data_IF_524310483934
#
_entry.id   IF_524310483934
#
_cell.length_a   1.000
_cell.length_b   1.000
_cell.length_c   1.000
_cell.angle_alpha   90.00
_cell.angle_beta   90.00
_cell.angle_gamma   90.00
#
_symmetry.space_group_name_H-M   'P 1'
#
loop_
_entity.id
_entity.type
_entity.pdbx_description
1 polymer ?
#
# COMPACT_ATOMS: atom_id res chain seq x y z
N UNK A 1 -48.57 18.84 52.79
CA UNK A 1 -47.16 18.71 52.56
C UNK A 1 -46.66 17.25 53.23
N UNK A 2 -46.63 15.96 52.08
CA UNK A 2 -46.50 15.58 50.77
C UNK A 2 -44.73 16.51 50.13
N UNK A 3 -44.44 15.73 49.54
CA UNK A 3 -42.94 15.52 49.22
C UNK A 3 -41.85 15.35 50.22
N UNK A 4 -41.65 13.94 50.15
CA UNK A 4 -40.44 13.40 50.70
C UNK A 4 -40.20 11.55 50.59
N UNK A 5 -41.16 10.85 49.74
CA UNK A 5 -41.06 9.74 49.47
C UNK A 5 -41.45 9.14 48.22
N UNK A 6 -40.96 9.97 47.38
CA UNK A 6 -41.16 9.24 45.54
C UNK A 6 -40.22 9.17 45.18
N UNK A 7 -38.77 9.54 45.63
CA UNK A 7 -37.74 9.52 44.97
C UNK A 7 -36.32 8.24 45.13
N UNK A 8 -36.82 7.37 46.13
CA UNK A 8 -36.30 6.41 45.76
C UNK A 8 -37.10 5.12 46.03
N UNK A 9 -38.35 5.05 44.77
CA UNK A 9 -38.56 3.77 44.51
C UNK A 9 -38.92 4.11 42.93
N UNK A 10 -37.64 4.46 42.07
CA UNK A 10 -37.53 4.42 40.42
C UNK A 10 -36.35 3.83 39.82
N UNK A 11 -35.53 3.22 40.99
CA UNK A 11 -34.25 3.06 40.36
C UNK A 11 -33.81 1.12 40.23
N UNK A 12 -35.28 0.69 40.49
CA UNK A 12 -35.22 -0.86 40.79
C UNK A 12 -36.29 -1.17 39.53
N UNK A 13 -36.77 -0.56 38.59
CA UNK A 13 -37.53 -1.32 37.36
C UNK A 13 -36.85 -1.00 36.50
N UNK A 14 -35.26 -0.28 36.20
CA UNK A 14 -34.38 -0.52 35.27
C UNK A 14 -33.73 -1.05 34.84
N UNK A 15 -32.95 -1.26 35.54
CA UNK A 15 -31.99 -2.97 35.57
C UNK A 15 -32.53 -3.97 35.26
N UNK A 16 -33.57 -4.50 35.66
CA UNK A 16 -34.31 -5.83 34.78
C UNK A 16 -34.37 -5.66 33.23
N UNK A 17 -35.03 -4.32 32.80
CA UNK A 17 -35.16 -4.03 31.50
C UNK A 17 -34.19 -3.54 31.00
N UNK A 18 -32.72 -3.52 31.31
CA UNK A 18 -31.76 -3.13 30.60
C UNK A 18 -30.66 -4.52 30.78
N UNK A 19 -30.66 -5.35 31.12
CA UNK A 19 -30.50 -7.00 31.48
C UNK A 19 -31.24 -7.64 29.79
N UNK A 20 -32.28 -7.54 29.86
CA UNK A 20 -34.08 -8.20 28.91
C UNK A 20 -33.22 -7.65 27.80
N UNK A 21 -32.89 -6.37 27.57
CA UNK A 21 -32.48 -6.10 26.64
C UNK A 21 -30.92 -6.32 25.95
N UNK A 22 -30.24 -6.21 26.72
CA UNK A 22 -28.66 -6.52 26.18
C UNK A 22 -28.85 -8.14 26.10
N UNK A 23 -29.92 -9.09 26.58
CA UNK A 23 -29.88 -10.15 26.28
C UNK A 23 -29.88 -10.65 24.74
N UNK A 24 -30.87 -9.73 24.58
CA UNK A 24 -31.76 -9.73 22.96
C UNK A 24 -31.06 -9.35 22.25
N UNK A 25 -29.92 -8.29 22.46
CA UNK A 25 -29.04 -7.61 21.46
C UNK A 25 -28.03 -8.61 21.25
N UNK A 26 -27.67 -9.01 22.48
CA UNK A 26 -26.40 -10.53 22.06
C UNK A 26 -26.90 -11.77 21.25
N UNK A 27 -28.28 -11.69 21.22
CA UNK A 27 -28.88 -13.30 20.87
C UNK A 27 -29.11 -12.79 19.30
N UNK A 28 -29.69 -11.30 18.76
CA UNK A 28 -29.50 -10.83 17.22
C UNK A 28 -28.07 -10.75 17.02
N UNK A 29 -27.38 -10.16 17.78
CA UNK A 29 -25.41 -10.00 17.24
C UNK A 29 -25.15 -11.30 17.22
N UNK A 30 -25.50 -12.38 18.18
CA UNK A 30 -25.00 -13.69 17.63
C UNK A 30 -25.18 -14.30 16.18
N UNK A 31 -26.92 -14.38 16.09
CA UNK A 31 -27.69 -15.16 14.69
C UNK A 31 -26.79 -14.22 13.06
N UNK A 32 -26.81 -12.69 13.60
CA UNK A 32 -25.69 -12.23 12.51
C UNK A 32 -24.41 -12.42 12.07
N UNK A 33 -23.88 -12.99 13.68
CA UNK A 33 -22.62 -13.29 13.28
C UNK A 33 -22.65 -14.83 12.44
N UNK A 34 -23.79 -15.74 13.09
CA UNK A 34 -23.74 -17.10 12.70
C UNK A 34 -23.83 -17.16 11.18
N UNK A 35 -24.99 -16.31 10.50
CA UNK A 35 -25.78 -15.95 9.41
C UNK A 35 -24.52 -15.35 8.44
N UNK A 36 -23.62 -14.65 8.98
CA UNK A 36 -22.04 -14.43 8.16
C UNK A 36 -21.55 -14.94 8.18
N UNK A 37 -20.82 -16.16 8.73
CA UNK A 37 -20.37 -17.18 9.03
C UNK A 37 -20.99 -18.31 7.53
N UNK A 38 -21.84 -18.32 7.80
CA UNK A 38 -22.72 -19.83 6.70
C UNK A 38 -22.34 -18.96 5.58
N UNK A 39 -22.63 -17.36 5.15
CA UNK A 39 -22.33 -16.75 3.67
C UNK A 39 -20.78 -16.87 3.74
N UNK A 40 -20.11 -16.69 4.38
CA UNK A 40 -18.73 -16.39 3.87
C UNK A 40 -18.26 -18.20 4.06
N UNK A 41 -18.81 -19.30 4.17
CA UNK A 41 -18.76 -20.76 3.96
C UNK A 41 -19.42 -20.77 2.89
N UNK A 42 -20.00 -20.57 2.22
CA UNK A 42 -20.86 -20.21 1.17
C UNK A 42 -20.42 -20.23 -0.06
N UNK A 43 -19.73 -19.17 0.62
CA UNK A 43 -18.51 -18.40 -0.85
C UNK A 43 -17.74 -18.66 -0.92
N UNK A 44 -17.02 -19.31 0.32
CA UNK A 44 -15.66 -20.46 0.33
C UNK A 44 -15.64 -21.55 -0.79
N UNK A 45 -17.27 -22.24 -0.62
CA UNK A 45 -17.17 -23.49 -1.19
C UNK A 45 -18.00 -23.08 -3.10
N UNK A 46 -18.18 -21.78 -3.40
CA UNK A 46 -18.36 -21.37 -4.89
C UNK A 46 -17.33 -21.07 -5.49
N UNK A 47 -16.05 -20.82 -5.04
CA UNK A 47 -14.82 -20.38 -5.58
C UNK A 47 -13.62 -20.94 -5.50
N UNK A 48 -13.48 -22.07 -6.56
CA UNK A 48 -12.55 -22.93 -6.48
C UNK A 48 -10.71 -22.59 -7.07
N UNK A 49 -10.33 -21.56 -6.31
CA UNK A 49 -9.03 -21.03 -6.13
C UNK A 49 -7.92 -22.21 -5.94
N UNK A 50 -8.24 -23.43 -6.43
CA UNK A 50 -7.22 -23.93 -7.18
C UNK A 50 -7.70 -25.58 -7.82
N UNK A 51 -8.13 -24.96 -9.21
CA UNK A 51 -7.93 -25.74 -10.39
C UNK A 51 -6.60 -26.91 -10.53
N UNK A 52 -5.29 -26.47 -9.24
CA UNK A 52 -4.66 -28.01 -8.83
C UNK A 52 -4.15 -28.41 -7.94
N UNK A 53 -5.38 -28.68 -7.12
CA UNK A 53 -6.12 -29.06 -5.53
C UNK A 53 -6.01 -30.85 -6.72
N UNK A 54 -5.14 -31.34 -6.87
CA UNK A 54 -4.94 -32.52 -7.79
C UNK A 54 -5.89 -33.33 -6.72
N UNK A 55 -6.91 -33.87 -6.32
CA UNK A 55 -7.38 -34.79 -5.43
C UNK A 55 -6.67 -35.82 -5.17
N UNK A 56 -6.21 -36.13 -3.45
CA UNK A 56 -5.77 -37.20 -3.51
C UNK A 56 -5.35 -38.67 -3.93
N UNK A 57 -6.25 -38.90 -4.69
CA UNK A 57 -6.01 -40.18 -5.40
C UNK A 57 -4.82 -39.74 -6.56
N UNK A 58 -4.23 -38.73 -6.58
CA UNK A 58 -2.20 -38.99 -7.02
C UNK A 58 -1.96 -40.01 -6.27
N UNK A 59 -1.54 -40.86 -7.47
CA UNK A 59 -0.32 -42.00 -6.88
C UNK A 59 0.38 -41.30 -6.07
N UNK A 60 0.22 -41.55 -4.51
CA UNK A 60 1.52 -41.31 -3.68
C UNK A 60 2.63 -42.39 -4.22
N UNK A 61 3.19 -41.97 -5.37
CA UNK A 61 5.09 -42.20 -5.47
C UNK A 61 5.80 -41.44 -4.34
N UNK A 62 5.53 -42.64 -3.32
CA UNK A 62 6.67 -42.08 -3.01
C UNK A 62 7.93 -41.53 -3.54
N UNK A 63 8.33 -40.37 -4.10
CA UNK A 63 9.34 -39.71 -4.74
C UNK A 63 10.52 -40.46 -4.22
N UNK A 64 11.34 -41.30 -4.95
CA UNK A 64 12.73 -41.79 -4.31
C UNK A 64 13.67 -40.87 -3.75
N UNK A 65 14.02 -41.16 -2.84
CA UNK A 65 15.27 -40.24 -1.78
C UNK A 65 16.06 -39.89 -3.33
N UNK A 66 16.17 -40.21 -4.02
CA UNK A 66 17.02 -39.93 -5.53
C UNK A 66 16.33 -39.25 -6.00
N UNK A 67 14.86 -38.78 -6.20
CA UNK A 67 13.69 -38.10 -6.92
C UNK A 67 14.23 -36.71 -5.90
N UNK A 68 14.04 -37.02 -5.13
CA UNK A 68 13.63 -35.78 -3.96
C UNK A 68 15.10 -34.83 -3.91
N UNK A 69 16.33 -35.44 -3.66
CA UNK A 69 17.46 -35.13 -3.62
C UNK A 69 17.55 -34.33 -5.56
N UNK A 70 17.21 -34.40 -6.68
CA UNK A 70 17.44 -33.82 -7.44
C UNK A 70 16.68 -32.94 -7.55
N UNK A 71 15.27 -32.73 -7.44
CA UNK A 71 14.34 -31.81 -7.07
C UNK A 71 15.11 -30.36 -6.33
N UNK A 72 15.23 -31.13 -4.79
CA UNK A 72 15.93 -30.20 -4.01
C UNK A 72 17.27 -29.58 -5.12
N UNK A 73 18.11 -30.36 -5.81
CA UNK A 73 19.49 -29.48 -6.20
C UNK A 73 18.93 -28.41 -6.72
N UNK A 74 17.58 -28.79 -7.84
CA UNK A 74 16.92 -28.13 -8.84
C UNK A 74 16.21 -26.70 -8.31
N UNK A 75 16.04 -26.90 -7.50
CA UNK A 75 15.20 -25.39 -6.29
C UNK A 75 16.19 -24.58 -5.98
N UNK A 76 17.88 -25.29 -5.37
CA UNK A 76 18.90 -24.59 -4.90
C UNK A 76 19.58 -23.91 -6.03
N UNK A 77 19.40 -24.39 -7.22
CA UNK A 77 20.29 -23.94 -8.52
C UNK A 77 18.94 -22.78 -8.82
N UNK A 78 18.03 -23.01 -8.78
CA UNK A 78 16.50 -21.80 -8.91
C UNK A 78 16.81 -20.42 -8.08
N UNK A 79 17.24 -20.98 -6.97
CA UNK A 79 16.73 -19.71 -5.95
C UNK A 79 18.08 -19.06 -6.00
N UNK A 80 19.34 -19.73 -6.15
CA UNK A 80 20.59 -19.00 -6.62
C UNK A 80 20.54 -17.69 -8.10
N UNK A 81 20.43 -18.56 -8.73
CA UNK A 81 19.88 -17.97 -10.30
C UNK A 81 18.82 -16.80 -10.01
N UNK A 82 17.64 -16.51 -9.11
CA UNK A 82 16.92 -15.70 -8.45
C UNK A 82 17.62 -14.77 -7.52
N UNK A 83 18.64 -14.98 -6.98
CA UNK A 83 19.30 -14.31 -6.14
C UNK A 83 19.73 -13.56 -6.57
N UNK A 84 20.95 -14.16 -8.08
CA UNK A 84 21.35 -13.64 -8.49
C UNK A 84 21.06 -12.04 -9.37
N UNK A 85 20.06 -12.33 -10.03
CA UNK A 85 19.50 -11.64 -11.11
C UNK A 85 18.34 -10.78 -10.18
N UNK A 86 18.43 -10.42 -8.94
CA UNK A 86 17.60 -9.69 -7.77
C UNK A 86 19.00 -8.87 -7.36
N UNK A 87 20.00 -9.52 -7.17
CA UNK A 87 20.69 -8.44 -6.65
C UNK A 87 21.63 -7.36 -8.00
N UNK A 88 21.14 -8.10 -9.25
CA UNK A 88 21.23 -7.55 -10.73
C UNK A 88 20.72 -5.94 -10.81
N UNK A 89 19.33 -6.25 -10.29
CA UNK A 89 18.12 -5.74 -10.52
C UNK A 89 17.95 -4.51 -9.59
N UNK A 90 18.26 -4.66 -8.65
CA UNK A 90 18.51 -3.92 -7.54
C UNK A 90 19.15 -3.07 -7.60
N UNK A 91 20.77 -3.06 -8.14
CA UNK A 91 21.64 -2.35 -8.48
C UNK A 91 21.84 -1.26 -9.68
N UNK A 92 20.87 -1.93 -10.31
CA UNK A 92 20.43 -1.21 -11.40
C UNK A 92 18.94 -0.25 -11.22
N UNK A 93 18.22 -0.57 -9.91
CA UNK A 93 17.03 0.11 -9.93
C UNK A 93 17.60 1.50 -9.02
N UNK A 94 19.10 0.80 -7.72
CA UNK A 94 19.37 1.80 -7.33
C UNK A 94 20.12 2.91 -7.98
N UNK A 95 20.56 2.66 -9.07
CA UNK A 95 21.91 3.43 -10.15
C UNK A 95 20.15 4.29 -10.96
N UNK A 96 19.22 3.82 -10.88
CA UNK A 96 17.86 4.65 -12.09
C UNK A 96 17.30 5.91 -10.75
N UNK A 97 17.34 5.56 -9.45
CA UNK A 97 17.06 6.24 -8.53
C UNK A 97 18.19 7.62 -8.26
N UNK A 98 19.28 7.27 -8.24
CA UNK A 98 19.79 8.24 -8.18
C UNK A 98 20.13 9.08 -9.49
N UNK A 99 19.32 8.61 -10.76
CA UNK A 99 19.73 9.57 -11.91
C UNK A 99 17.99 10.48 -12.26
N UNK A 100 16.98 9.62 -11.32
CA UNK A 100 15.97 9.64 -12.21
C UNK A 100 14.59 9.68 -10.63
N UNK A 101 13.73 10.34 -11.01
CA UNK A 101 12.48 10.37 -10.28
C UNK A 101 11.15 10.63 -10.61
N UNK A 102 10.12 10.20 -9.87
CA UNK A 102 8.29 10.33 -10.23
C UNK A 102 8.15 11.59 -9.88
N UNK A 103 6.75 12.11 -9.86
CA UNK A 103 6.06 12.46 -9.47
C UNK A 103 5.46 12.45 -8.31
N UNK A 104 4.85 13.28 -7.06
CA UNK A 104 4.95 13.46 -5.66
C UNK A 104 5.77 14.02 -5.30
N UNK A 105 5.94 14.58 -4.46
CA UNK A 105 6.50 15.07 -3.23
C UNK A 105 8.00 14.88 -2.84
N UNK A 106 9.30 15.28 -2.95
CA UNK A 106 10.41 14.88 -2.74
C UNK A 106 11.61 15.99 -1.58
N UNK A 107 11.96 15.49 -0.78
CA UNK A 107 12.61 16.39 -0.31
C UNK A 107 14.13 16.07 -0.64
N UNK A 108 14.99 17.67 -0.53
CA UNK A 108 16.07 17.52 -1.37
C UNK A 108 16.80 16.97 -0.42
N UNK A 109 17.74 16.46 -0.56
CA UNK A 109 19.03 15.45 -0.04
C UNK A 109 18.51 14.77 0.62
N UNK A 110 17.52 13.94 0.86
CA UNK A 110 16.93 12.75 1.07
C UNK A 110 16.71 11.94 0.10
N UNK A 111 15.59 12.53 -0.80
CA UNK A 111 14.63 11.89 -1.87
C UNK A 111 15.33 11.84 -3.32
N UNK A 112 15.76 13.37 -3.32
CA UNK A 112 16.32 13.44 -4.39
C UNK A 112 17.53 14.84 -4.27
N UNK A 113 18.59 14.35 -4.95
CA UNK A 113 20.15 15.21 -4.71
C UNK A 113 19.52 16.68 -5.53
N UNK A 114 20.59 17.53 -5.10
CA UNK A 114 20.85 19.13 -5.99
C UNK A 114 20.76 19.25 -7.20
N UNK A 115 20.77 19.67 -7.95
CA UNK A 115 21.18 19.60 -9.50
C UNK A 115 19.91 20.09 -10.66
N UNK A 116 20.52 20.03 -11.54
CA UNK A 116 19.51 20.06 -13.14
C UNK A 116 18.63 19.22 -13.75
N UNK A 117 17.30 19.02 -13.61
CA UNK A 117 16.68 17.73 -13.93
C UNK A 117 15.65 18.18 -14.92
N UNK A 118 15.58 17.55 -15.95
CA UNK A 118 14.33 17.37 -17.27
C UNK A 118 13.66 16.61 -17.20
N UNK A 119 12.37 16.72 -17.51
CA UNK A 119 11.15 15.95 -17.80
C UNK A 119 10.98 16.00 -19.08
N UNK A 120 10.17 14.98 -19.99
CA UNK A 120 9.88 15.52 -21.02
C UNK A 120 8.05 14.75 -20.70
N UNK A 121 7.39 15.65 -20.43
CA UNK A 121 5.98 15.24 -20.30
C UNK A 121 5.01 14.68 -21.07
N UNK A 122 4.27 13.25 -20.28
CA UNK A 122 4.05 12.42 -21.20
C UNK A 122 2.38 12.60 -21.22
N UNK A 123 2.27 14.17 -20.52
CA UNK A 123 0.77 14.49 -20.53
C UNK A 123 0.42 15.86 -20.35
N UNK A 124 -0.28 16.25 -21.20
CA UNK A 124 -0.92 17.27 -21.32
C UNK A 124 -1.16 18.69 -19.78
N UNK A 125 -0.74 18.03 -18.74
CA UNK A 125 -0.90 18.67 -17.17
C UNK A 125 0.29 18.44 -16.46
N UNK A 126 1.60 18.67 -17.01
CA UNK A 126 2.93 18.73 -16.36
C UNK A 126 2.64 20.16 -15.11
N UNK A 127 2.72 20.16 -13.71
CA UNK A 127 2.62 21.17 -12.22
C UNK A 127 4.03 20.61 -11.60
N UNK A 128 4.44 21.24 -11.46
CA UNK A 128 5.51 21.16 -10.58
C UNK A 128 5.47 22.73 -9.63
N UNK A 129 6.01 22.17 -8.17
CA UNK A 129 6.50 23.50 -6.93
C UNK A 129 7.51 23.09 -6.39
N UNK A 130 7.84 23.70 -5.80
CA UNK A 130 8.97 23.67 -4.73
C UNK A 130 8.41 24.94 -2.90
N UNK A 131 8.95 24.39 -2.01
CA UNK A 131 9.70 25.28 -1.09
C UNK A 131 10.68 25.21 -0.47
N UNK A 132 10.96 26.80 0.17
CA UNK A 132 12.13 26.51 1.37
C UNK A 132 12.15 25.61 2.31
N UNK A 133 13.11 25.96 3.22
CA UNK A 133 13.24 25.43 4.32
C UNK A 133 12.29 25.80 5.64
N UNK A 134 11.55 26.88 5.42
CA UNK A 134 10.38 27.79 5.91
C UNK A 134 8.83 27.27 5.74
N UNK A 135 9.29 26.02 4.21
CA UNK A 135 8.03 25.81 3.54
C UNK A 135 7.04 26.81 3.39
N UNK A 136 8.18 28.43 2.81
CA UNK A 136 7.02 29.35 1.95
C UNK A 136 7.73 28.70 0.24
N UNK A 137 7.06 28.86 -0.51
CA UNK A 137 6.50 28.43 -2.25
C UNK A 137 7.65 29.67 -2.61
N UNK A 138 8.36 29.23 -3.99
CA UNK A 138 9.73 29.50 -4.54
C UNK A 138 9.06 29.74 -5.88
N UNK A 139 8.54 30.62 -5.84
CA UNK A 139 7.61 31.07 -7.48
C UNK A 139 8.61 31.06 -8.70
N UNK A 140 9.86 31.18 -8.42
CA UNK A 140 11.17 30.61 -9.89
C UNK A 140 11.17 29.61 -10.23
N UNK A 141 10.33 28.78 -9.59
CA UNK A 141 10.80 27.10 -9.30
C UNK A 141 9.27 26.34 -9.10
N UNK A 142 8.38 27.01 -9.23
CA UNK A 142 6.68 26.64 -9.76
C UNK A 142 6.18 27.24 -11.07
N UNK A 143 5.51 26.55 -11.88
CA UNK A 143 4.94 26.01 -13.10
C UNK A 143 4.51 24.78 -13.49
N UNK A 144 3.62 25.27 -14.28
CA UNK A 144 2.96 24.19 -15.63
C UNK A 144 3.15 23.64 -16.81
N UNK A 145 3.06 23.09 -17.46
CA UNK A 145 3.56 22.79 -19.10
C UNK A 145 2.31 22.00 -19.69
N UNK A 146 1.78 21.93 -20.55
CA UNK A 146 0.69 21.23 -21.32
C UNK A 146 1.18 21.20 -22.61
N UNK A 147 2.29 21.67 -23.21
CA UNK A 147 2.00 21.43 -24.72
C UNK A 147 3.35 20.03 -24.66
N UNK A 148 3.62 19.39 -23.87
CA UNK A 148 4.17 18.59 -24.00
C UNK A 148 6.08 18.79 -24.37
N UNK A 149 6.20 20.36 -24.32
CA UNK A 149 7.51 20.48 -24.63
C UNK A 149 8.44 20.13 -23.09
N UNK A 150 9.79 19.44 -23.45
CA UNK A 150 10.39 19.58 -22.32
C UNK A 150 10.86 21.04 -21.35
N UNK A 151 10.82 19.86 -19.97
CA UNK A 151 10.91 21.55 -19.17
C UNK A 151 12.57 21.02 -18.27
N UNK A 152 13.17 21.71 -18.29
CA UNK A 152 14.49 21.90 -17.46
C UNK A 152 14.20 22.87 -16.21
N UNK A 153 14.59 22.04 -15.00
CA UNK A 153 14.71 22.76 -13.46
C UNK A 153 15.64 22.75 -13.16
N UNK A 154 16.35 23.74 -11.95
CA UNK A 154 17.71 23.97 -11.24
C UNK A 154 17.07 23.47 -9.95
N UNK A 155 17.38 22.60 -9.32
CA UNK A 155 16.93 22.42 -7.79
C UNK A 155 18.36 22.46 -6.73
N UNK A 156 18.47 23.95 -6.08
CA UNK A 156 19.17 24.68 -5.30
C UNK A 156 19.02 23.58 -3.89
N UNK A 157 19.80 24.02 -3.26
CA UNK A 157 20.47 24.00 -1.79
C UNK A 157 19.11 24.80 -0.94
N UNK A 158 18.38 25.92 -1.52
CA UNK A 158 17.54 26.60 -0.76
C UNK A 158 16.22 25.54 -0.83
N UNK A 159 16.02 24.71 -1.54
CA UNK A 159 14.80 23.92 -2.00
C UNK A 159 14.80 22.82 -1.23
N UNK A 160 13.75 22.61 -0.25
CA UNK A 160 13.80 21.87 0.85
C UNK A 160 12.92 20.82 0.37
N UNK A 161 11.53 21.24 -0.43
CA UNK A 161 10.81 20.04 -1.27
C UNK A 161 10.28 20.42 -2.95
N UNK A 162 10.74 19.41 -3.78
CA UNK A 162 9.89 19.75 -4.87
C UNK A 162 8.96 18.79 -5.09
N UNK A 163 7.99 18.93 -5.84
CA UNK A 163 6.80 18.21 -5.41
C UNK A 163 6.12 18.15 -7.38
N UNK A 164 5.87 17.55 -8.01
CA UNK A 164 5.53 17.32 -9.66
C UNK A 164 4.23 16.17 -9.57
N UNK A 165 3.34 16.64 -10.40
CA UNK A 165 2.26 15.77 -11.21
C UNK A 165 1.86 16.44 -12.25
N UNK A 166 1.45 14.61 -13.11
CA UNK A 166 1.25 14.96 -14.38
C UNK A 166 2.66 14.95 -15.25
N UNK A 167 3.87 14.69 -14.59
CA UNK A 167 5.32 15.27 -15.26
C UNK A 167 5.99 14.22 -16.05
N UNK A 168 6.03 12.86 -15.30
CA UNK A 168 6.23 11.49 -15.38
C UNK A 168 7.89 11.67 -15.16
N UNK A 169 9.07 11.14 -15.64
CA UNK A 169 10.17 11.02 -15.33
C UNK A 169 10.69 12.07 -15.01
N UNK A 170 11.42 12.78 -13.98
CA UNK A 170 12.52 13.97 -14.24
C UNK A 170 14.04 12.82 -13.90
N UNK A 171 14.51 13.62 -15.12
CA UNK A 171 16.25 12.72 -14.93
C UNK A 171 16.87 14.31 -14.82
N UNK A 172 18.01 13.56 -13.75
CA UNK A 172 19.40 14.46 -13.70
C UNK A 172 20.24 14.73 -14.95
N UNK A 173 20.12 15.92 -15.41
CA UNK A 173 21.39 16.11 -16.35
C UNK A 173 22.71 17.11 -16.11
N UNK A 174 22.91 17.65 -14.65
CA UNK A 174 24.28 18.08 -15.02
C UNK A 174 24.04 18.71 -13.35
#
# INVERSE_FOLDING_TARGET
MFIALVVMLGALGDKDGQIAQLEAELRSMKEDSEQALAELQAEAEQDPIVPWLDDGTATGQELSSEQLQARAEELERREQELADLEAELNALEYELAEVSFGPGAHTVGRDIEVGQYRVEPESSECNWASTDHAGLELDHLSGSRTDGAPVIVDIGPEVEVFESSGCGLWYRIG
#
